data_IF_498602768731
#
_entry.id   IF_498602768731
#
_cell.length_a   1.000
_cell.length_b   1.000
_cell.length_c   1.000
_cell.angle_alpha   90.00
_cell.angle_beta   90.00
_cell.angle_gamma   90.00
#
_symmetry.space_group_name_H-M   'P 1'
#
loop_
_entity.id
_entity.type
_entity.pdbx_description
1 polymer ?
#
# COMPACT_ATOMS: atom_id res chain seq x y z
N UNK A 1 -9.03 14.31 -33.81
CA UNK A 1 -9.63 14.69 -32.59
C UNK A 1 -10.48 13.76 -32.19
N UNK A 2 -10.43 12.88 -31.06
CA UNK A 2 -10.84 12.54 -29.83
C UNK A 2 -10.45 11.25 -29.18
N UNK A 3 -9.33 11.81 -28.45
CA UNK A 3 -8.60 10.73 -27.57
C UNK A 3 -9.36 9.94 -26.47
N UNK A 4 -9.46 8.33 -26.85
CA UNK A 4 -9.82 7.85 -26.04
C UNK A 4 -8.74 8.03 -23.99
N UNK A 5 -9.75 8.80 -23.31
CA UNK A 5 -9.44 8.77 -21.91
C UNK A 5 -9.46 7.44 -21.46
N UNK A 6 -8.22 6.80 -21.88
CA UNK A 6 -8.10 5.89 -20.84
C UNK A 6 -8.00 5.89 -19.63
N UNK A 7 -8.49 6.28 -18.68
CA UNK A 7 -8.33 6.75 -17.13
C UNK A 7 -7.61 5.93 -16.33
N UNK A 8 -6.97 4.65 -16.58
CA UNK A 8 -6.66 3.63 -15.65
C UNK A 8 -5.36 4.39 -14.92
N UNK A 9 -5.52 4.97 -14.40
CA UNK A 9 -4.80 4.99 -12.79
C UNK A 9 -4.53 6.00 -12.04
N UNK A 10 -6.06 6.31 -11.95
CA UNK A 10 -6.09 7.34 -10.58
C UNK A 10 -6.83 6.99 -9.39
N UNK A 11 -6.88 5.65 -9.04
CA UNK A 11 -7.18 4.74 -7.97
C UNK A 11 -6.53 4.04 -7.49
N UNK A 12 -5.89 3.67 -7.28
CA UNK A 12 -5.03 2.76 -6.86
C UNK A 12 -3.52 3.94 -5.65
N UNK A 13 -3.84 3.11 -4.42
CA UNK A 13 -3.08 3.63 -3.61
C UNK A 13 -3.18 4.16 -2.27
N UNK A 14 -4.29 4.75 -2.13
CA UNK A 14 -4.13 6.12 -1.00
C UNK A 14 -5.54 5.86 -0.16
N UNK A 15 -6.07 4.71 1.11
CA UNK A 15 -6.55 4.42 1.75
C UNK A 15 -7.39 3.71 1.76
N UNK A 16 -7.83 2.40 2.43
CA UNK A 16 -9.72 2.13 2.80
C UNK A 16 -9.99 3.36 2.48
N UNK A 17 -10.82 3.43 1.97
CA UNK A 17 -12.11 3.58 2.09
C UNK A 17 -13.35 3.01 1.15
N UNK A 18 -13.03 1.36 1.43
CA UNK A 18 -14.62 0.37 1.33
C UNK A 18 -15.04 1.10 1.69
N UNK A 19 -16.35 1.75 0.59
CA UNK A 19 -17.73 1.76 1.26
C UNK A 19 -18.19 0.54 1.40
N UNK A 20 -18.64 -0.20 2.61
CA UNK A 20 -19.98 -0.70 3.10
C UNK A 20 -20.17 -2.39 2.41
N UNK A 21 -18.90 -2.87 2.24
CA UNK A 21 -18.81 -4.55 1.78
C UNK A 21 -18.25 -4.94 2.95
N UNK A 22 -18.73 -5.90 4.01
CA UNK A 22 -18.11 -6.76 5.07
C UNK A 22 -17.09 -7.49 4.07
N UNK A 23 -15.98 -7.38 4.14
CA UNK A 23 -14.52 -8.15 4.18
C UNK A 23 -14.65 -9.33 4.89
N UNK A 24 -14.95 -10.31 3.97
CA UNK A 24 -14.59 -11.99 5.04
C UNK A 24 -12.87 -12.07 4.08
N UNK A 25 -12.45 -12.44 5.16
CA UNK A 25 -10.52 -12.67 4.35
C UNK A 25 -10.99 -13.32 3.66
N UNK A 26 -10.10 -13.54 2.03
CA UNK A 26 -10.14 -14.43 1.06
C UNK A 26 -9.49 -15.52 1.64
N UNK A 27 -10.32 -16.62 1.93
CA UNK A 27 -9.52 -18.13 1.94
C UNK A 27 -8.65 -18.44 0.27
N UNK A 28 -7.78 -19.08 1.10
CA UNK A 28 -6.70 -19.21 0.04
C UNK A 28 -6.61 -19.72 -1.44
N UNK A 29 -8.01 -20.75 -1.16
CA UNK A 29 -8.98 -21.45 -2.23
C UNK A 29 -9.70 -19.98 -3.53
N UNK A 30 -10.14 -18.79 -2.59
CA UNK A 30 -10.36 -17.54 -3.30
C UNK A 30 -9.90 -16.96 -4.43
N UNK A 31 -8.80 -17.39 -4.68
CA UNK A 31 -7.71 -16.66 -5.43
C UNK A 31 -8.01 -17.41 -7.15
N UNK A 32 -9.03 -17.92 -7.42
CA UNK A 32 -9.54 -18.12 -8.62
C UNK A 32 -10.30 -16.90 -9.14
N UNK A 33 -9.72 -16.78 -10.83
CA UNK A 33 -10.61 -15.47 -11.44
C UNK A 33 -11.70 -14.92 -11.45
N UNK A 34 -12.65 -15.97 -11.37
CA UNK A 34 -14.17 -16.19 -11.42
C UNK A 34 -14.46 -15.78 -10.39
N UNK A 35 -14.18 -15.69 -9.06
CA UNK A 35 -14.54 -15.60 -7.86
C UNK A 35 -14.39 -14.01 -7.66
N UNK A 36 -13.04 -13.48 -8.11
CA UNK A 36 -12.63 -12.25 -8.28
C UNK A 36 -13.76 -11.19 -8.70
N UNK A 37 -14.19 -11.48 -9.77
CA UNK A 37 -15.40 -10.84 -10.70
C UNK A 37 -16.84 -10.65 -9.97
N UNK A 38 -17.21 -11.87 -9.16
CA UNK A 38 -18.18 -11.97 -8.97
C UNK A 38 -18.45 -11.34 -7.35
N UNK A 39 -17.43 -11.37 -6.60
CA UNK A 39 -17.09 -10.76 -5.15
C UNK A 39 -16.56 -9.20 -5.19
N UNK A 40 -16.56 -8.51 -6.83
CA UNK A 40 -16.05 -6.67 -6.45
C UNK A 40 -14.96 -6.74 -6.63
N UNK A 41 -13.79 -7.75 -6.46
CA UNK A 41 -12.39 -7.60 -6.16
C UNK A 41 -12.02 -7.30 -7.76
N UNK A 42 -11.10 -6.09 -8.08
CA UNK A 42 -10.60 -5.67 -8.84
C UNK A 42 -9.42 -6.36 -9.15
N UNK A 43 -8.60 -6.33 -10.21
CA UNK A 43 -7.91 -7.24 -11.23
C UNK A 43 -6.31 -6.84 -10.40
N UNK A 44 -6.39 -6.09 -9.36
CA UNK A 44 -5.09 -5.95 -8.14
C UNK A 44 -5.28 -6.57 -6.82
N UNK A 45 -6.23 -7.50 -6.94
CA UNK A 45 -6.74 -8.02 -5.27
C UNK A 45 -5.71 -8.91 -4.62
N UNK A 46 -4.68 -9.26 -5.39
CA UNK A 46 -3.92 -9.99 -4.75
C UNK A 46 -2.59 -8.86 -4.29
N UNK A 47 -2.16 -8.37 -4.96
CA UNK A 47 -1.31 -6.84 -4.33
C UNK A 47 -1.78 -6.40 -2.93
N UNK A 48 -3.21 -6.01 -3.48
CA UNK A 48 -3.36 -5.44 -2.67
C UNK A 48 -3.96 -6.09 -0.80
N UNK A 49 -4.57 -7.05 -0.72
CA UNK A 49 -4.56 -8.11 0.15
C UNK A 49 -2.62 -8.33 0.59
N UNK A 50 -2.18 -8.53 -0.02
CA UNK A 50 -0.53 -8.57 0.30
C UNK A 50 -0.06 -7.24 1.07
N UNK A 51 -0.18 -5.92 0.42
CA UNK A 51 0.03 -4.68 1.31
C UNK A 51 -0.74 -4.41 2.85
N UNK A 52 -2.30 -4.86 2.29
CA UNK A 52 -2.75 -4.80 3.76
C UNK A 52 -2.48 -5.90 4.70
N UNK A 53 -1.73 -6.76 4.49
CA UNK A 53 -1.13 -7.83 5.49
C UNK A 53 0.35 -7.83 5.99
N UNK A 54 0.83 -7.07 5.24
CA UNK A 54 1.91 -5.96 5.33
C UNK A 54 1.73 -5.42 6.63
N UNK A 55 1.29 -4.55 6.39
CA UNK A 55 0.81 -3.10 6.96
C UNK A 55 0.52 -3.19 8.91
N UNK A 56 -0.66 -4.82 8.30
CA UNK A 56 -1.12 -5.44 9.73
C UNK A 56 -0.14 -6.04 10.35
N UNK A 57 0.80 -6.62 9.60
CA UNK A 57 2.36 -7.77 10.27
C UNK A 57 2.89 -6.14 10.73
N UNK A 58 3.38 -5.25 10.34
CA UNK A 58 4.35 -4.17 10.94
C UNK A 58 3.74 -3.85 12.29
N UNK A 59 2.61 -3.55 12.32
CA UNK A 59 1.78 -3.42 13.71
C UNK A 59 1.99 -4.33 14.95
N UNK A 60 2.06 -5.44 14.15
CA UNK A 60 2.58 -6.69 15.23
C UNK A 60 3.66 -6.85 15.48
N UNK A 61 4.54 -6.45 14.50
CA UNK A 61 5.81 -6.27 15.21
C UNK A 61 6.62 -5.53 15.64
N UNK A 62 5.71 -3.97 15.78
CA UNK A 62 5.78 -2.95 16.43
C UNK A 62 5.64 -3.12 18.03
N UNK A 63 4.49 -3.88 18.12
CA UNK A 63 4.01 -4.08 19.54
C UNK A 63 5.00 -5.41 20.19
N UNK A 64 5.22 -6.23 19.27
CA UNK A 64 6.33 -7.60 20.02
C UNK A 64 7.35 -7.45 19.94
N UNK A 65 8.19 -5.76 19.21
CA UNK A 65 9.19 -5.54 19.73
C UNK A 65 9.83 -4.42 19.88
N UNK A 66 9.58 -3.76 21.08
CA UNK A 66 9.72 -2.92 21.50
C UNK A 66 11.18 -1.91 21.39
N UNK A 67 12.36 -2.51 21.23
CA UNK A 67 13.70 -1.98 20.69
C UNK A 67 13.79 -1.94 19.23
N UNK A 68 13.13 -2.06 18.50
CA UNK A 68 12.96 -2.15 17.05
C UNK A 68 11.99 -0.50 16.89
N UNK A 69 12.27 0.04 15.79
CA UNK A 69 11.82 1.07 15.12
C UNK A 69 10.60 0.46 13.88
N UNK A 70 9.74 0.02 13.95
CA UNK A 70 9.07 -0.41 13.18
C UNK A 70 8.05 0.00 12.55
N UNK A 71 7.89 0.56 10.82
CA UNK A 71 6.56 1.38 10.53
C UNK A 71 6.75 0.67 8.56
N UNK A 72 5.28 0.58 8.40
CA UNK A 72 5.30 0.90 6.82
C UNK A 72 5.18 1.82 6.33
N UNK A 73 5.90 2.18 4.88
CA UNK A 73 5.77 3.80 4.56
C UNK A 73 5.47 2.80 2.78
N UNK A 74 4.35 4.26 2.13
CA UNK A 74 4.41 4.09 0.63
C UNK A 74 4.81 5.01 -0.07
N UNK A 75 5.59 4.69 -0.76
CA UNK A 75 6.75 5.80 -1.65
C UNK A 75 5.69 6.39 -2.66
N UNK A 76 4.09 6.86 -2.49
CA UNK A 76 3.33 7.16 -3.72
C UNK A 76 3.68 6.37 -5.13
N UNK A 77 3.12 6.86 -6.22
CA UNK A 77 3.30 6.43 -7.20
C UNK A 77 4.62 6.88 -8.27
N UNK A 78 5.59 5.80 -7.98
CA UNK A 78 6.80 6.31 -8.73
C UNK A 78 6.83 5.93 -9.76
N UNK A 79 8.02 6.32 -10.77
CA UNK A 79 8.37 5.92 -12.19
C UNK A 79 9.47 4.43 -11.99
N UNK A 80 8.79 3.44 -11.99
CA UNK A 80 9.23 2.27 -11.89
C UNK A 80 9.33 1.25 -13.19
N UNK A 81 10.33 -0.05 -12.91
CA UNK A 81 9.74 -0.82 -13.89
C UNK A 81 8.26 -1.68 -13.41
N UNK A 82 7.74 -1.69 -12.16
CA UNK A 82 6.98 -1.48 -11.69
C UNK A 82 5.66 -1.20 -11.65
N UNK A 83 5.60 0.10 -12.47
CA UNK A 83 4.55 0.79 -13.10
C UNK A 83 4.55 1.22 -14.48
N UNK A 84 5.50 0.50 -14.87
CA UNK A 84 6.07 1.14 -16.95
C UNK A 84 6.89 2.07 -16.78
N UNK A 85 7.21 2.62 -16.01
CA UNK A 85 8.02 4.41 -16.14
C UNK A 85 6.87 5.43 -15.41
N UNK A 86 5.90 4.80 -15.45
CA UNK A 86 4.43 5.70 -15.14
C UNK A 86 4.23 5.51 -13.61
N UNK A 87 4.17 7.88 -13.89
CA UNK A 87 4.03 7.91 -12.08
C UNK A 87 4.16 9.57 -12.07
N UNK A 88 3.84 9.91 -10.44
CA UNK A 88 3.59 11.46 -10.65
C UNK A 88 4.91 11.45 -9.96
N UNK A 89 5.91 10.39 -9.11
CA UNK A 89 6.89 10.56 -8.48
C UNK A 89 8.35 9.96 -9.22
N UNK A 90 9.60 10.14 -9.10
CA UNK A 90 10.47 9.18 -9.22
C UNK A 90 10.95 8.51 -8.71
N UNK A 91 11.50 7.77 -8.95
CA UNK A 91 12.09 6.65 -7.92
C UNK A 91 13.11 7.43 -6.60
N UNK A 92 14.16 8.09 -7.17
CA UNK A 92 14.62 9.22 -6.02
C UNK A 92 13.78 9.95 -4.61
N UNK A 93 12.47 10.83 -5.85
CA UNK A 93 11.29 11.31 -4.86
C UNK A 93 10.74 10.06 -3.68
N UNK A 94 10.49 8.96 -4.34
CA UNK A 94 9.34 7.74 -3.45
C UNK A 94 10.28 7.46 -2.78
N UNK A 95 12.00 7.35 -2.43
CA UNK A 95 12.63 6.79 -1.80
C UNK A 95 12.75 7.37 0.00
N UNK A 96 12.60 8.94 -0.38
CA UNK A 96 12.36 10.10 0.66
C UNK A 96 11.87 9.40 2.15
N UNK A 97 10.75 8.41 1.62
CA UNK A 97 9.75 8.24 2.90
C UNK A 97 10.50 7.14 3.60
N UNK A 98 10.88 6.14 2.93
CA UNK A 98 11.29 4.70 3.76
C UNK A 98 13.03 5.49 4.58
N UNK A 99 14.05 6.40 3.15
CA UNK A 99 15.11 6.81 4.30
C UNK A 99 14.86 7.12 5.12
N UNK A 100 14.10 8.26 5.20
CA UNK A 100 13.50 8.59 6.62
C UNK A 100 13.59 7.62 7.84
N UNK A 101 12.33 7.16 7.41
CA UNK A 101 12.17 6.09 8.37
C UNK A 101 13.00 4.54 8.82
N UNK A 102 13.98 4.79 7.85
CA UNK A 102 15.37 3.85 8.35
C UNK A 102 16.22 4.68 9.54
N UNK A 103 16.51 6.13 8.75
CA UNK A 103 17.01 7.14 9.71
C UNK A 103 16.17 7.82 11.32
N UNK A 104 15.37 7.30 11.41
CA UNK A 104 14.56 7.94 12.51
C UNK A 104 15.74 7.79 14.17
N UNK A 105 15.60 8.45 15.15
CA UNK A 105 16.06 8.45 16.42
C UNK A 105 15.32 6.75 16.88
N UNK A 106 16.38 6.17 17.95
CA UNK A 106 15.75 5.27 19.08
C UNK A 106 14.37 5.36 19.44
N UNK A 107 13.74 6.81 19.88
CA UNK A 107 12.86 7.51 20.54
C UNK A 107 11.56 8.09 19.30
N UNK A 108 12.01 7.31 18.24
CA UNK A 108 10.82 7.85 16.92
C UNK A 108 9.49 6.96 16.91
N UNK A 109 8.89 6.68 16.04
CA UNK A 109 8.00 6.40 15.70
C UNK A 109 7.93 4.74 15.58
N UNK A 110 6.99 3.81 16.43
CA UNK A 110 6.94 2.85 15.96
C UNK A 110 5.60 2.35 15.63
N UNK A 111 5.00 1.48 14.99
CA UNK A 111 3.98 0.66 13.96
C UNK A 111 3.18 1.73 13.71
N UNK A 112 3.71 2.54 13.17
CA UNK A 112 3.22 3.61 11.92
C UNK A 112 3.06 3.69 10.74
N UNK A 113 1.96 3.83 9.91
CA UNK A 113 2.11 4.18 8.42
C UNK A 113 1.99 5.59 7.92
N UNK A 114 2.81 5.75 6.64
CA UNK A 114 3.21 6.49 5.95
C UNK A 114 3.24 6.41 4.54
N UNK A 115 2.51 7.80 4.12
CA UNK A 115 2.72 7.81 2.94
C UNK A 115 3.46 8.93 2.59
N UNK A 116 4.61 8.51 1.61
CA UNK A 116 5.72 9.59 1.60
C UNK A 116 6.41 10.07 2.66
N UNK A 117 6.88 11.17 3.29
CA UNK A 117 7.03 11.47 4.75
C UNK A 117 5.85 12.05 5.87
N UNK A 118 4.65 11.58 5.25
CA UNK A 118 3.49 12.01 5.76
C UNK A 118 3.05 11.42 6.68
N UNK A 119 2.77 11.20 8.09
CA UNK A 119 2.09 10.00 8.95
C UNK A 119 0.74 9.93 8.19
N UNK A 120 0.03 8.79 8.30
CA UNK A 120 -1.22 8.56 7.61
C UNK A 120 -2.27 7.28 8.19
N UNK A 121 -3.35 7.31 8.22
CA UNK A 121 -4.10 6.55 9.00
C UNK A 121 -4.47 5.23 8.00
N UNK A 122 -4.08 4.49 8.38
CA UNK A 122 -4.57 2.88 8.09
C UNK A 122 -6.03 2.50 8.19
#
# INVERSE_FOLDING_TARGET
MEGTNNGFCHDILIGTKLKGTKLKAPDADDAKEDLLEKEGWLNLSAYIVSKAALNAYSRILAKKFTAFRVNAVSPGFCKTDLSHNNGQFTAEEGARGPVRMALIPADGPSGKFFYQMEESAL
#
